data_IF_337741513096
#
_entry.id   IF_337741513096
#
_cell.length_a   1.000
_cell.length_b   1.000
_cell.length_c   1.000
_cell.angle_alpha   90.00
_cell.angle_beta   90.00
_cell.angle_gamma   90.00
#
_symmetry.space_group_name_H-M   'P 1'
#
loop_
_entity.id
_entity.type
_entity.pdbx_description
1 polymer ?
#
# COMPACT_ATOMS: atom_id res chain seq x y z
N UNK A 1 -16.21 26.43 21.28
CA UNK A 1 -14.97 25.23 21.68
C UNK A 1 -15.43 24.11 21.87
N UNK A 2 -14.76 23.11 21.80
CA UNK A 2 -15.48 21.54 21.24
C UNK A 2 -15.58 20.92 22.92
N UNK A 3 -17.03 20.40 22.98
CA UNK A 3 -16.62 19.69 24.55
C UNK A 3 -15.74 18.33 24.62
N UNK A 4 -14.91 18.37 25.65
CA UNK A 4 -14.00 17.05 25.65
C UNK A 4 -14.57 16.16 25.58
N UNK A 5 -15.50 15.75 25.77
CA UNK A 5 -16.14 14.51 26.17
C UNK A 5 -16.65 14.08 24.63
N UNK A 6 -17.49 15.30 23.67
CA UNK A 6 -17.21 14.44 22.18
C UNK A 6 -16.38 14.66 21.81
N UNK A 7 -15.01 14.99 22.20
CA UNK A 7 -13.67 15.11 21.25
C UNK A 7 -13.29 13.42 21.72
N UNK A 8 -13.12 13.25 22.80
CA UNK A 8 -12.89 11.75 23.62
C UNK A 8 -13.49 10.72 23.10
N UNK A 9 -14.97 10.80 22.77
CA UNK A 9 -16.19 10.03 22.55
C UNK A 9 -15.38 10.07 20.52
N UNK A 10 -15.21 10.97 19.93
CA UNK A 10 -14.70 10.55 18.38
C UNK A 10 -13.51 10.07 18.03
N UNK A 11 -12.39 10.42 19.04
CA UNK A 11 -10.93 9.86 18.90
C UNK A 11 -11.26 7.98 19.64
N UNK A 12 -12.05 7.65 20.58
CA UNK A 12 -12.58 6.38 20.83
C UNK A 12 -13.11 5.82 19.52
N UNK A 13 -13.97 6.45 18.71
CA UNK A 13 -15.02 6.20 17.75
C UNK A 13 -13.73 5.75 16.29
N UNK A 14 -12.59 6.69 16.37
CA UNK A 14 -11.35 6.48 15.02
C UNK A 14 -10.39 5.25 15.95
N UNK A 15 -10.54 4.45 16.65
CA UNK A 15 -9.71 3.53 17.52
C UNK A 15 -9.21 2.79 16.35
N UNK A 16 -10.24 1.88 15.33
CA UNK A 16 -10.42 1.10 14.55
C UNK A 16 -9.80 1.71 12.93
N UNK A 17 -10.08 3.06 12.98
CA UNK A 17 -9.62 3.69 11.52
C UNK A 17 -8.62 3.31 11.11
N UNK A 18 -8.38 3.48 9.17
CA UNK A 18 -6.83 3.92 8.75
C UNK A 18 -6.67 4.86 7.85
N UNK A 19 -6.08 5.46 7.60
CA UNK A 19 -5.68 6.63 6.84
C UNK A 19 -5.05 5.60 5.47
N UNK A 20 -5.48 5.78 4.30
CA UNK A 20 -5.18 5.54 3.41
C UNK A 20 -4.77 6.54 1.88
N UNK A 21 -3.81 6.34 1.19
CA UNK A 21 -3.38 6.83 -0.11
C UNK A 21 -3.56 5.85 -1.24
N UNK A 22 -4.20 6.44 -2.10
CA UNK A 22 -4.57 5.82 -3.51
C UNK A 22 -3.43 6.51 -4.61
N UNK A 23 -3.01 5.73 -5.07
CA UNK A 23 -1.83 6.24 -6.08
C UNK A 23 -2.10 5.77 -7.40
N UNK A 24 -2.74 6.50 -8.43
CA UNK A 24 -2.58 5.88 -9.73
C UNK A 24 -1.49 5.67 -11.18
N UNK A 25 -1.29 5.33 -11.78
CA UNK A 25 -0.63 5.72 -12.56
C UNK A 25 -0.81 6.64 -13.63
N UNK A 26 -0.03 7.68 -14.04
CA UNK A 26 -0.23 8.38 -15.08
C UNK A 26 -0.71 8.10 -16.30
N UNK A 27 -2.34 9.36 -16.12
CA UNK A 27 -3.26 8.61 -17.62
C UNK A 27 -4.04 7.97 -17.08
N UNK A 28 -3.91 7.38 -16.06
CA UNK A 28 -5.10 6.78 -15.63
C UNK A 28 -6.10 7.23 -15.22
N UNK A 29 -7.89 6.94 -15.62
CA UNK A 29 -8.98 6.98 -14.72
C UNK A 29 -9.22 6.85 -13.86
N UNK A 30 -8.93 7.68 -12.38
CA UNK A 30 -9.15 7.20 -10.98
C UNK A 30 -10.78 6.65 -10.78
N UNK A 31 -10.92 5.56 -10.49
CA UNK A 31 -12.13 5.02 -9.41
C UNK A 31 -12.94 5.81 -9.47
N UNK A 32 -14.50 5.99 -9.04
CA UNK A 32 -15.53 6.32 -8.22
C UNK A 32 -15.76 5.56 -7.38
N UNK A 33 -15.89 6.18 -6.24
CA UNK A 33 -16.41 6.01 -4.78
C UNK A 33 -16.81 4.59 -4.71
N UNK A 34 -18.07 4.26 -5.44
CA UNK A 34 -18.86 2.83 -5.35
C UNK A 34 -17.77 1.93 -6.32
N UNK A 35 -17.04 2.33 -7.26
CA UNK A 35 -16.21 1.52 -7.98
C UNK A 35 -15.12 1.01 -6.78
N UNK A 36 -14.68 1.67 -6.48
CA UNK A 36 -13.44 1.94 -5.62
C UNK A 36 -14.10 0.53 -4.30
N UNK A 37 -14.40 0.91 -3.65
CA UNK A 37 -15.56 0.32 -2.87
C UNK A 37 -15.45 -1.02 -3.35
N UNK A 38 -16.49 -1.45 -4.42
CA UNK A 38 -16.62 -2.70 -4.86
C UNK A 38 -15.48 -3.50 -5.24
N UNK A 39 -14.20 -2.68 -5.29
CA UNK A 39 -13.08 -3.30 -5.53
C UNK A 39 -12.71 -3.58 -4.59
N UNK A 40 -12.71 -2.99 -3.09
CA UNK A 40 -11.82 -3.30 -2.23
C UNK A 40 -12.61 -4.23 -1.82
N UNK A 41 -13.83 -4.25 -1.66
CA UNK A 41 -14.87 -5.33 -1.23
C UNK A 41 -13.78 -7.08 -1.51
N UNK A 42 -13.88 -7.30 -2.94
CA UNK A 42 -13.18 -8.04 -3.24
C UNK A 42 -12.10 -8.76 -2.65
N UNK A 43 -11.39 -7.59 -2.74
CA UNK A 43 -9.51 -7.93 -2.40
C UNK A 43 -10.23 -8.12 -0.37
N UNK A 44 -10.66 -7.38 0.27
CA UNK A 44 -10.85 -7.94 1.48
C UNK A 44 -12.52 -8.69 2.13
N UNK A 45 -12.78 -9.54 1.05
CA UNK A 45 -13.64 -10.52 0.97
C UNK A 45 -13.86 -10.66 2.36
N UNK A 46 -13.22 -11.64 3.52
CA UNK A 46 -12.82 -12.32 4.66
C UNK A 46 -13.25 -11.11 6.04
N UNK A 47 -13.23 -10.09 5.64
CA UNK A 47 -13.23 -9.35 6.50
C UNK A 47 -14.51 -8.86 7.30
N UNK A 48 -14.78 -8.05 8.44
CA UNK A 48 -16.17 -8.09 8.96
C UNK A 48 -16.99 -6.54 8.49
N UNK A 49 -17.55 -5.57 9.19
CA UNK A 49 -18.14 -4.92 9.05
C UNK A 49 -17.09 -3.53 8.66
N UNK A 50 -16.69 -2.88 7.04
CA UNK A 50 -15.89 -1.83 7.22
C UNK A 50 -16.78 -0.62 6.78
N UNK A 51 -15.99 0.40 6.06
CA UNK A 51 -16.40 1.82 5.33
C UNK A 51 -15.62 2.08 5.10
N UNK A 52 -15.48 3.26 4.03
CA UNK A 52 -14.40 4.33 3.76
C UNK A 52 -14.91 5.82 3.46
N UNK A 53 -14.59 6.56 3.51
CA UNK A 53 -15.02 8.06 3.06
C UNK A 53 -13.57 8.80 2.37
N UNK A 54 -13.69 9.89 1.29
CA UNK A 54 -12.74 9.82 0.47
C UNK A 54 -12.66 11.67 1.21
N UNK A 55 -11.10 12.03 1.61
CA UNK A 55 -10.53 13.04 2.39
C UNK A 55 -10.15 14.08 1.19
N UNK A 56 -9.97 13.80 0.00
CA UNK A 56 -9.45 14.55 -1.28
C UNK A 56 -8.05 14.25 -1.14
N UNK A 57 -7.39 14.63 -2.74
CA UNK A 57 -5.63 14.49 -3.09
C UNK A 57 -5.52 13.67 -3.07
N UNK A 58 -6.80 11.80 -3.44
CA UNK A 58 -6.26 10.60 -3.20
C UNK A 58 -6.25 10.05 -1.80
N UNK A 59 -6.50 10.72 -0.95
CA UNK A 59 -6.46 10.21 0.65
C UNK A 59 -8.22 9.59 0.93
N UNK A 60 -7.95 8.93 1.72
CA UNK A 60 -9.45 8.13 1.94
C UNK A 60 -8.96 7.60 3.33
N UNK A 61 -10.47 7.77 4.30
CA UNK A 61 -10.16 7.45 5.56
C UNK A 61 -11.07 5.87 5.72
N UNK A 62 -10.29 4.54 6.12
CA UNK A 62 -11.13 3.92 6.10
C UNK A 62 -11.59 2.89 7.50
N UNK A 63 -12.90 2.59 8.15
CA UNK A 63 -13.67 2.20 9.32
C UNK A 63 -13.36 0.61 9.18
N UNK A 64 -13.38 0.47 10.49
CA UNK A 64 -13.21 -1.07 10.48
C UNK A 64 -13.96 -1.96 11.82
N UNK A 65 -15.17 -2.68 11.94
CA UNK A 65 -15.34 -2.92 13.65
C UNK A 65 -14.95 -4.12 14.22
N UNK A 66 -13.71 -4.13 13.37
CA UNK A 66 -12.49 -5.41 14.54
C UNK A 66 -11.11 -4.74 13.94
N UNK A 67 -10.19 -5.07 15.42
CA UNK A 67 -8.81 -4.71 15.44
C UNK A 67 -8.44 -5.79 14.35
N UNK A 68 -8.58 -7.15 14.74
CA UNK A 68 -8.35 -7.69 13.76
C UNK A 68 -8.14 -7.98 11.98
N UNK A 69 -9.28 -7.10 11.63
CA UNK A 69 -9.75 -6.23 10.52
C UNK A 69 -8.31 -5.97 9.91
N UNK A 70 -8.37 -5.03 10.97
CA UNK A 70 -6.93 -3.39 10.86
C UNK A 70 -5.75 -4.21 10.97
N UNK A 71 -5.51 -4.97 11.40
CA UNK A 71 -4.15 -5.88 11.84
C UNK A 71 -3.88 -6.47 10.36
N UNK A 72 -5.24 -7.17 10.21
CA UNK A 72 -4.90 -8.39 8.48
C UNK A 72 -4.67 -7.32 7.04
N UNK A 73 -5.83 -5.86 6.96
CA UNK A 73 -5.29 -5.01 5.82
C UNK A 73 -3.87 -4.37 6.39
N UNK A 74 -3.55 -3.94 7.40
CA UNK A 74 -2.37 -3.21 7.60
C UNK A 74 -0.93 -4.17 6.85
N UNK A 75 -1.22 -5.49 7.38
CA UNK A 75 -0.33 -6.52 7.36
C UNK A 75 0.23 -6.79 5.81
N UNK A 76 -0.28 -6.42 5.11
CA UNK A 76 -0.63 -5.96 3.50
C UNK A 76 0.70 -4.45 2.83
N UNK A 77 1.44 -4.67 2.93
CA UNK A 77 1.85 -3.56 2.14
C UNK A 77 1.46 -2.32 1.32
N UNK A 78 0.85 -3.03 0.22
CA UNK A 78 -0.29 -2.28 -0.63
C UNK A 78 -0.91 -3.41 -1.27
N UNK A 79 -2.22 -2.92 -1.69
CA UNK A 79 -3.37 -3.30 -2.33
C UNK A 79 -3.30 -3.10 -3.48
N UNK A 80 -3.14 -3.80 -4.61
CA UNK A 80 -3.01 -3.68 -5.67
C UNK A 80 -4.83 -3.00 -6.70
N UNK A 81 -4.81 -2.45 -7.30
CA UNK A 81 -6.38 -1.81 -7.50
C UNK A 81 -6.23 -2.20 -8.97
N UNK A 82 -5.17 -2.39 -9.76
CA UNK A 82 -4.75 -2.16 -10.85
C UNK A 82 -5.67 -1.48 -11.87
N UNK A 83 -5.28 -0.22 -12.09
CA UNK A 83 -3.97 0.19 -12.41
C UNK A 83 -3.21 0.50 -11.04
N UNK A 84 -3.99 1.20 -10.49
CA UNK A 84 -3.26 1.81 -9.06
C UNK A 84 -3.24 0.73 -7.98
N UNK A 85 -2.69 1.48 -6.87
CA UNK A 85 -2.61 0.59 -5.39
C UNK A 85 -3.17 1.80 -4.44
N UNK A 86 -3.60 0.93 -3.59
CA UNK A 86 -4.10 1.31 -2.00
C UNK A 86 -2.93 1.34 -0.92
N UNK A 87 -2.21 1.99 -0.89
CA UNK A 87 -1.28 2.23 1.08
C UNK A 87 -2.18 2.47 1.70
N UNK A 88 -1.56 1.95 3.01
CA UNK A 88 -2.30 1.85 3.99
C UNK A 88 -1.70 2.40 5.16
N UNK A 89 -2.30 3.49 6.06
CA UNK A 89 -0.98 4.15 7.30
C UNK A 89 -1.47 4.03 8.57
N UNK A 90 -1.23 4.18 9.97
CA UNK A 90 -2.15 4.63 10.68
C UNK A 90 -2.62 5.53 10.98
N UNK A 91 -3.60 5.93 11.38
CA UNK A 91 -4.33 6.91 11.80
C UNK A 91 -4.03 7.82 12.38
N UNK A 92 -4.29 9.08 12.56
CA UNK A 92 -3.74 9.89 13.29
C UNK A 92 -4.67 11.51 13.49
N UNK A 93 -4.60 12.12 14.31
CA UNK A 93 -5.86 12.96 14.59
C UNK A 93 -5.20 14.62 13.99
N UNK A 94 -6.19 15.19 13.09
CA UNK A 94 -5.96 15.84 12.89
C UNK A 94 -5.09 16.43 11.52
N UNK A 95 -5.81 15.02 10.98
CA UNK A 95 -5.18 14.38 9.53
C UNK A 95 -5.58 15.45 8.65
N UNK A 96 -4.63 16.22 7.95
CA UNK A 96 -4.82 17.59 6.38
C UNK A 96 -3.97 16.78 5.42
N UNK A 97 -5.44 16.13 4.31
CA UNK A 97 -4.43 16.06 3.40
C UNK A 97 -3.32 17.17 2.48
N UNK A 98 -3.46 18.43 2.76
CA UNK A 98 -3.30 19.12 2.21
C UNK A 98 -1.97 19.42 2.87
N UNK A 99 -1.68 19.08 3.98
CA UNK A 99 -0.29 19.38 4.88
C UNK A 99 1.17 17.70 4.19
N UNK A 100 0.15 17.03 4.18
CA UNK A 100 0.93 15.92 3.42
C UNK A 100 2.08 16.33 2.10
N UNK A 101 3.12 16.38 2.53
CA UNK A 101 3.98 16.25 1.70
C UNK A 101 4.06 15.06 0.65
N UNK A 102 4.26 15.48 -0.20
CA UNK A 102 4.66 14.61 -1.99
C UNK A 102 6.32 14.11 -1.87
N UNK A 103 6.66 13.03 -0.53
CA UNK A 103 7.93 12.78 -0.54
C UNK A 103 8.07 11.69 -1.25
N UNK A 104 7.04 10.55 -1.43
CA UNK A 104 7.06 9.68 -2.24
C UNK A 104 7.32 9.60 -3.59
N UNK A 105 8.33 8.26 -4.44
CA UNK A 105 8.00 8.34 -5.58
C UNK A 105 8.48 6.88 -6.13
N UNK A 106 7.30 6.65 -7.21
CA UNK A 106 7.61 4.96 -7.53
C UNK A 106 8.54 5.13 -8.68
N UNK A 107 9.52 4.30 -8.02
CA UNK A 107 10.58 3.58 -9.06
C UNK A 107 11.11 2.20 -9.00
N UNK A 108 11.37 2.36 -10.56
CA UNK A 108 11.72 0.50 -10.61
C UNK A 108 13.20 0.44 -10.09
N UNK A 109 12.95 -0.76 -9.24
CA UNK A 109 14.37 -1.25 -8.62
C UNK A 109 15.02 -2.69 -9.49
N UNK A 110 16.22 -2.60 -9.81
CA UNK A 110 16.58 -3.92 -10.45
C UNK A 110 17.19 -4.70 -9.39
N UNK A 111 16.97 -6.09 -8.92
CA UNK A 111 17.59 -6.76 -7.77
C UNK A 111 18.60 -7.76 -8.83
N UNK A 112 19.90 -7.65 -9.12
CA UNK A 112 20.59 -8.43 -9.25
C UNK A 112 21.25 -9.50 -8.65
N UNK A 113 21.73 -10.75 -9.10
CA UNK A 113 22.13 -11.97 -8.39
C UNK A 113 21.51 -12.69 -7.44
N UNK A 114 20.09 -12.25 -7.64
CA UNK A 114 19.39 -12.53 -6.79
C UNK A 114 19.21 -14.28 -7.49
N UNK A 115 19.02 -15.66 -6.10
CA UNK A 115 19.39 -16.57 -6.33
C UNK A 115 18.16 -16.99 -6.87
N UNK A 116 17.49 -18.17 -7.79
CA UNK A 116 16.37 -18.55 -8.31
C UNK A 116 14.87 -19.16 -7.21
N UNK A 117 15.44 -19.19 -6.52
CA UNK A 117 14.77 -19.90 -4.90
C UNK A 117 14.17 -18.80 -4.45
N UNK A 118 15.15 -17.69 -4.46
CA UNK A 118 13.75 -16.06 -4.14
C UNK A 118 13.02 -15.76 -5.18
N UNK A 119 12.87 -15.78 -6.44
CA UNK A 119 12.30 -15.36 -7.31
C UNK A 119 10.46 -15.31 -7.32
N UNK A 120 10.31 -15.99 -6.13
CA UNK A 120 8.98 -15.78 -5.36
C UNK A 120 8.34 -14.42 -5.41
N UNK A 121 7.33 -14.19 -5.99
CA UNK A 121 6.79 -12.72 -6.11
C UNK A 121 6.78 -12.11 -4.37
N UNK A 122 5.91 -13.66 -3.83
CA UNK A 122 6.25 -13.03 -2.51
C UNK A 122 7.84 -12.42 -1.83
N UNK A 123 8.63 -13.37 -1.90
CA UNK A 123 9.85 -13.44 -1.30
C UNK A 123 10.41 -12.04 -1.61
N UNK A 124 10.24 -11.64 -3.45
CA UNK A 124 10.22 -10.53 -4.00
C UNK A 124 10.28 -9.50 -3.03
N UNK A 125 8.75 -9.44 -2.66
CA UNK A 125 8.26 -8.45 -2.46
C UNK A 125 8.77 -7.98 -0.38
N UNK A 126 8.94 -9.47 -0.03
CA UNK A 126 9.46 -9.46 1.02
C UNK A 126 10.39 -8.25 1.24
N UNK A 127 11.57 -8.60 0.23
CA UNK A 127 13.15 -8.55 0.15
C UNK A 127 12.66 -6.69 -0.37
N UNK A 128 11.96 -6.40 -1.09
CA UNK A 128 11.68 -4.97 -1.46
C UNK A 128 10.95 -4.14 -0.59
N UNK A 129 10.40 -4.49 0.81
CA UNK A 129 9.66 -3.81 1.92
C UNK A 129 10.73 -2.97 2.49
N UNK A 130 11.89 -3.76 1.91
CA UNK A 130 13.16 -3.32 3.55
C UNK A 130 13.43 -1.74 2.31
N UNK A 131 13.22 -1.57 1.74
CA UNK A 131 13.28 -0.37 0.44
C UNK A 131 12.31 1.02 0.42
N UNK A 132 11.15 0.14 0.41
CA UNK A 132 9.86 1.24 0.04
C UNK A 132 8.79 -0.27 0.15
N UNK A 133 7.25 0.62 -0.13
CA UNK A 133 5.95 -0.17 -0.82
C UNK A 133 6.09 -0.96 -1.73
N UNK A 134 6.51 -2.07 -2.02
CA UNK A 134 6.09 -3.17 -3.28
C UNK A 134 4.89 -2.59 -3.91
N UNK A 135 4.94 -2.57 -5.03
CA UNK A 135 3.49 -2.10 -5.88
C UNK A 135 3.30 -3.70 -7.14
N UNK A 136 4.54 -3.67 -7.44
CA UNK A 136 4.51 -4.66 -9.01
C UNK A 136 5.40 -5.37 -9.45
N UNK A 137 5.83 -6.58 -10.02
CA UNK A 137 7.00 -7.21 -10.53
C UNK A 137 6.48 -6.22 -12.44
N UNK A 138 7.66 -6.39 -12.86
CA UNK A 138 7.47 -6.83 -14.26
C UNK A 138 6.96 -7.59 -15.05
N UNK A 139 6.74 -8.01 -16.40
CA UNK A 139 6.18 -8.94 -16.86
C UNK A 139 7.11 -10.42 -16.96
N UNK A 140 8.38 -9.68 -17.03
CA UNK A 140 9.20 -10.90 -16.96
C UNK A 140 9.49 -11.85 -15.46
N UNK A 141 9.47 -10.71 -14.26
CA UNK A 141 9.74 -11.65 -13.28
C UNK A 141 8.37 -12.21 -12.54
N UNK A 142 7.64 -12.03 -13.20
CA UNK A 142 6.32 -12.40 -12.70
C UNK A 142 6.02 -13.62 -13.28
N UNK A 143 6.69 -14.43 -14.20
CA UNK A 143 6.34 -15.50 -14.75
C UNK A 143 7.31 -16.64 -13.66
N UNK A 144 6.77 -17.92 -13.80
CA UNK A 144 6.75 -19.09 -13.68
C UNK A 144 7.83 -19.65 -13.79
N UNK A 145 9.49 -20.32 -12.69
CA UNK A 145 10.31 -20.90 -13.25
C UNK A 145 10.71 -21.71 -14.75
N UNK A 146 9.17 -22.54 -15.41
CA UNK A 146 9.36 -22.87 -16.77
C UNK A 146 8.99 -21.84 -17.59
N UNK A 147 8.46 -20.70 -17.43
CA UNK A 147 8.30 -19.85 -18.32
C UNK A 147 9.80 -18.41 -18.39
N UNK A 148 10.21 -18.38 -17.34
CA UNK A 148 11.19 -17.20 -17.45
C UNK A 148 12.35 -17.52 -18.14
N UNK A 149 12.73 -17.04 -19.52
CA UNK A 149 13.70 -17.11 -19.99
C UNK A 149 14.75 -16.03 -19.74
N UNK A 150 14.73 -15.45 -18.78
CA UNK A 150 16.07 -13.87 -18.22
C UNK A 150 15.60 -13.64 -16.52
N UNK A 151 17.12 -14.34 -16.34
CA UNK A 151 17.27 -14.48 -15.19
C UNK A 151 18.55 -13.67 -14.40
N UNK A 152 18.98 -12.60 -14.68
CA UNK A 152 19.88 -11.45 -14.92
C UNK A 152 19.65 -10.54 -13.16
N UNK A 153 18.48 -10.37 -13.10
CA UNK A 153 17.94 -9.75 -11.90
C UNK A 153 16.10 -9.47 -11.90
N UNK A 154 15.87 -9.17 -10.96
CA UNK A 154 14.19 -9.59 -10.71
C UNK A 154 13.79 -7.36 -10.77
N UNK A 155 12.91 -7.21 -11.16
CA UNK A 155 12.74 -5.88 -11.45
C UNK A 155 10.88 -5.46 -11.06
N UNK A 156 11.24 -4.67 -9.69
CA UNK A 156 10.18 -4.30 -9.06
C UNK A 156 9.87 -2.92 -9.06
N UNK A 157 8.36 -2.24 -9.41
CA UNK A 157 8.10 -1.02 -8.84
C UNK A 157 8.04 -0.98 -7.45
N UNK A 158 8.87 -0.06 -6.94
CA UNK A 158 8.55 0.19 -5.50
C UNK A 158 8.33 1.57 -5.40
N UNK A 159 6.56 1.99 -4.05
CA UNK A 159 6.70 3.26 -3.85
C UNK A 159 7.87 3.77 -2.63
N UNK A 160 8.81 4.46 -2.92
CA UNK A 160 9.80 4.92 -1.91
C UNK A 160 9.88 6.42 -0.87
N UNK A 161 9.97 6.43 0.12
CA UNK A 161 9.73 7.94 0.32
C UNK A 161 11.66 8.26 0.19
N UNK A 162 11.60 9.61 -0.44
CA UNK A 162 12.88 10.40 -0.73
C UNK A 162 12.98 11.56 0.31
N UNK A 163 12.49 11.42 1.88
CA UNK A 163 13.14 12.31 2.81
C UNK A 163 13.79 10.96 3.74
N UNK A 164 13.96 9.78 3.49
CA UNK A 164 15.05 9.28 4.09
C UNK A 164 16.15 8.85 3.18
N UNK A 165 17.23 8.26 3.47
CA UNK A 165 18.69 8.40 3.17
C UNK A 165 18.18 6.76 2.19
N UNK A 166 18.37 6.17 1.10
CA UNK A 166 18.21 5.95 0.14
C UNK A 166 19.01 4.86 0.32
N UNK A 167 18.79 3.42 0.39
CA UNK A 167 19.54 2.29 0.33
C UNK A 167 19.98 1.26 -1.13
N UNK A 168 21.11 1.31 -1.20
CA UNK A 168 21.28 0.74 -2.17
C UNK A 168 21.56 -0.53 -2.32
N UNK A 169 22.03 -1.42 -1.26
CA UNK A 169 22.67 -2.72 -1.07
C UNK A 169 21.27 -3.28 0.10
N UNK A 170 20.55 -4.59 -0.23
CA UNK A 170 20.04 -5.65 0.70
C UNK A 170 20.83 -6.79 0.94
N UNK A 171 20.81 -6.87 2.28
CA UNK A 171 21.48 -8.19 2.53
C UNK A 171 19.85 -9.32 2.61
N UNK A 172 20.22 -10.67 1.90
CA UNK A 172 18.98 -11.55 2.42
C UNK A 172 19.60 -12.78 3.10
N UNK A 173 18.76 -13.11 4.73
CA UNK A 173 19.42 -14.06 5.11
C UNK A 173 18.42 -15.42 5.02
#
# INVERSE_FOLDING_TARGET
MIPENEYLAGMEGCKNNLHGRIIWPKGSTPLKIDELRAKLATLWNSLGRWGMVSLGKGFYEFYFSSVEDVRRVRSVASWSLNPGYLKLFTWTNDFNPNAQHHTTAQVWIRISGLAQEYWRKNIIFAIASSIGTPICVDANTSKSAFERSFGHYARILVDVDLSVQLRYQVLVE
#
